data_IF_156213556498
#
_entry.id   IF_156213556498
#
_cell.length_a   1.000
_cell.length_b   1.000
_cell.length_c   1.000
_cell.angle_alpha   90.00
_cell.angle_beta   90.00
_cell.angle_gamma   90.00
#
_symmetry.space_group_name_H-M   'P 1'
#
loop_
_entity.id
_entity.type
_entity.pdbx_description
1 polymer ?
#
# COMPACT_ATOMS: atom_id res chain seq x y z
N UNK A 1 4.89 18.77 -15.21
CA UNK A 1 4.61 20.04 -16.55
C UNK A 1 4.83 21.22 -14.82
N UNK A 2 5.27 21.72 -15.06
CA UNK A 2 5.93 23.34 -14.04
C UNK A 2 4.30 24.33 -13.97
N UNK A 3 4.22 24.03 -12.39
CA UNK A 3 3.69 25.35 -12.13
C UNK A 3 4.92 26.14 -11.45
N UNK A 4 4.76 27.50 -11.23
CA UNK A 4 4.85 28.90 -10.53
C UNK A 4 4.85 28.90 -9.57
N UNK A 5 5.54 28.26 -8.40
CA UNK A 5 6.26 29.22 -6.99
C UNK A 5 5.21 30.38 -6.20
N UNK A 6 5.20 29.38 -4.93
CA UNK A 6 4.72 29.98 -4.07
C UNK A 6 4.18 29.29 -2.67
N UNK A 7 5.40 29.78 -1.61
CA UNK A 7 5.35 28.73 -0.40
C UNK A 7 4.29 28.52 0.37
N UNK A 8 4.27 27.54 1.28
CA UNK A 8 3.80 26.87 2.43
C UNK A 8 2.73 25.55 2.11
N UNK A 9 3.03 24.27 2.24
CA UNK A 9 1.89 23.81 2.66
C UNK A 9 0.82 23.26 1.26
N UNK A 10 1.20 22.78 0.65
CA UNK A 10 0.93 22.77 -1.33
C UNK A 10 1.22 20.92 -1.71
N UNK A 11 2.01 20.32 -1.39
CA UNK A 11 2.27 19.32 -1.79
C UNK A 11 1.26 18.18 -1.94
N UNK A 12 0.76 18.00 -1.10
CA UNK A 12 -0.75 17.10 -0.40
C UNK A 12 -1.75 17.31 -1.84
N UNK A 13 -1.76 18.89 -2.41
CA UNK A 13 -3.07 19.47 -3.06
C UNK A 13 -2.44 18.92 -4.70
N UNK A 14 -1.26 19.23 -4.56
CA UNK A 14 -0.47 18.68 -6.54
C UNK A 14 -0.90 17.09 -6.46
N UNK A 15 -0.85 16.53 -5.56
CA UNK A 15 -0.72 14.72 -5.69
C UNK A 15 -2.47 14.85 -5.48
N UNK A 16 -3.59 15.20 -4.81
CA UNK A 16 -4.19 15.22 -4.86
C UNK A 16 -5.09 16.14 -6.61
N UNK A 17 -4.54 16.72 -7.25
CA UNK A 17 -5.10 17.34 -8.12
C UNK A 17 -4.28 16.55 -9.88
N UNK A 18 -3.52 15.78 -9.57
CA UNK A 18 -3.48 14.45 -9.99
C UNK A 18 -4.45 13.79 -9.65
N UNK A 19 -5.01 13.26 -9.10
CA UNK A 19 -6.03 12.19 -8.58
C UNK A 19 -7.06 12.55 -9.09
N UNK A 20 -7.72 14.00 -8.93
CA UNK A 20 -8.67 14.50 -9.30
C UNK A 20 -9.24 15.29 -10.67
N UNK A 21 -7.86 15.08 -11.46
CA UNK A 21 -7.94 15.53 -12.94
C UNK A 21 -7.50 14.33 -13.56
N UNK A 22 -7.50 13.00 -12.89
CA UNK A 22 -7.37 11.82 -14.20
C UNK A 22 -8.80 11.16 -13.90
N UNK A 23 -9.17 11.45 -15.36
CA UNK A 23 -10.37 10.74 -16.07
C UNK A 23 -10.03 9.77 -16.84
N UNK A 24 -10.18 8.51 -16.41
CA UNK A 24 -10.17 7.11 -17.07
C UNK A 24 -11.47 7.24 -18.33
N UNK A 25 -10.94 6.50 -19.31
CA UNK A 25 -12.52 5.89 -19.89
C UNK A 25 -12.44 4.82 -19.86
N UNK A 26 -13.53 3.89 -19.87
CA UNK A 26 -14.05 2.37 -20.06
C UNK A 26 -14.48 2.48 -21.20
N UNK A 27 -13.59 2.47 -22.23
CA UNK A 27 -13.93 1.78 -23.76
C UNK A 27 -14.62 0.63 -24.31
N UNK A 28 -15.35 -0.09 -23.45
CA UNK A 28 -16.51 -1.26 -23.48
C UNK A 28 -17.55 -0.28 -22.78
N UNK A 29 -17.57 0.26 -21.87
CA UNK A 29 -19.20 0.59 -21.25
C UNK A 29 -19.62 2.36 -21.50
N UNK A 30 -18.51 2.79 -22.48
CA UNK A 30 -18.56 4.40 -22.17
C UNK A 30 -18.76 5.19 -21.28
N UNK A 31 -18.37 4.59 -20.31
CA UNK A 31 -18.20 5.26 -18.39
C UNK A 31 -17.15 5.94 -18.29
N UNK A 32 -17.24 7.31 -17.88
CA UNK A 32 -16.21 7.73 -17.31
C UNK A 32 -15.88 7.48 -15.74
N UNK A 33 -14.69 7.17 -15.73
CA UNK A 33 -14.56 7.11 -14.48
C UNK A 33 -13.64 8.21 -14.40
N UNK A 34 -14.05 9.09 -12.75
CA UNK A 34 -13.20 9.85 -12.32
C UNK A 34 -12.36 9.05 -10.95
N UNK A 35 -11.35 9.45 -11.36
CA UNK A 35 -10.51 8.88 -10.07
C UNK A 35 -10.38 9.99 -8.55
N UNK A 36 -11.67 11.03 -8.68
CA UNK A 36 -11.67 11.55 -7.28
C UNK A 36 -13.26 11.25 -7.06
N UNK A 37 -13.48 9.72 -7.46
CA UNK A 37 -15.22 9.55 -6.86
C UNK A 37 -14.73 9.01 -5.31
N UNK A 38 -15.90 9.81 -4.26
CA UNK A 38 -15.97 9.18 -2.81
C UNK A 38 -15.28 7.62 -2.79
N UNK A 39 -16.34 6.67 -3.36
CA UNK A 39 -16.43 5.14 -3.62
C UNK A 39 -14.69 4.35 -3.80
N UNK A 40 -14.06 5.24 -4.95
CA UNK A 40 -12.71 4.97 -5.19
C UNK A 40 -11.84 5.38 -4.29
N UNK A 41 -11.85 6.93 -3.46
CA UNK A 41 -11.15 7.33 -2.35
C UNK A 41 -10.98 6.28 -1.30
N UNK A 42 -12.11 6.36 -0.44
CA UNK A 42 -12.58 5.30 0.37
C UNK A 42 -12.17 4.14 0.43
N UNK A 43 -12.24 3.13 -1.09
CA UNK A 43 -11.61 2.24 -0.95
C UNK A 43 -10.00 1.83 -0.78
N UNK A 44 -9.23 2.61 -1.65
CA UNK A 44 -7.63 2.68 -1.96
C UNK A 44 -7.59 3.11 -0.55
N UNK A 45 -8.35 3.94 0.24
CA UNK A 45 -7.49 4.10 1.78
C UNK A 45 -7.89 3.22 2.34
N UNK A 46 -8.54 2.46 2.48
CA UNK A 46 -9.42 1.43 3.45
C UNK A 46 -8.07 0.26 3.06
N UNK A 47 -7.65 -0.43 1.50
CA UNK A 47 -7.01 -1.09 1.29
C UNK A 47 -5.65 -1.12 1.73
N UNK A 48 -5.33 -0.07 1.70
CA UNK A 48 -3.69 0.45 2.20
C UNK A 48 -3.78 0.62 3.97
N UNK A 49 -4.84 1.01 4.70
CA UNK A 49 -4.96 0.96 5.95
C UNK A 49 -4.78 -0.75 6.64
N UNK A 50 -5.47 -1.16 5.89
CA UNK A 50 -5.62 -2.70 5.60
C UNK A 50 -4.45 -3.47 5.62
N UNK A 51 -4.07 -3.12 4.70
CA UNK A 51 -2.38 -3.86 3.78
C UNK A 51 -1.43 -3.65 5.31
N UNK A 52 -1.23 -2.34 5.71
CA UNK A 52 -0.40 -1.78 6.48
C UNK A 52 -0.19 -2.31 8.20
N UNK A 53 -1.68 -2.99 8.31
CA UNK A 53 -1.88 -3.29 9.82
C UNK A 53 -1.63 -4.84 9.57
N UNK A 54 -1.94 -5.69 8.73
CA UNK A 54 -1.80 -6.88 8.39
C UNK A 54 -0.39 -7.56 8.27
N UNK A 55 0.31 -5.93 7.55
CA UNK A 55 1.64 -6.31 7.46
C UNK A 55 2.43 -6.14 8.54
N UNK A 56 2.00 -5.27 9.85
CA UNK A 56 3.13 -5.12 10.86
C UNK A 56 2.31 -6.30 11.88
N UNK A 57 1.44 -7.12 12.02
CA UNK A 57 1.00 -8.21 12.33
C UNK A 57 1.94 -9.13 11.97
N UNK A 58 1.89 -9.24 10.64
CA UNK A 58 2.69 -10.78 9.95
C UNK A 58 4.02 -10.19 10.51
N UNK A 59 4.68 -9.00 10.84
CA UNK A 59 6.17 -9.10 10.50
C UNK A 59 6.94 -8.73 11.81
N UNK A 60 5.81 -8.73 13.11
CA UNK A 60 6.19 -8.42 14.65
C UNK A 60 6.06 -7.70 14.81
N UNK A 61 4.89 -6.51 14.77
CA UNK A 61 4.41 -5.82 15.56
C UNK A 61 3.13 -6.23 16.20
N UNK A 62 3.83 -6.60 17.55
CA UNK A 62 2.47 -6.64 18.63
C UNK A 62 1.59 -5.95 18.90
N UNK A 63 1.09 -5.58 18.13
CA UNK A 63 -0.19 -4.48 18.98
C UNK A 63 -1.08 -5.24 19.51
N UNK A 64 -1.73 -4.30 20.38
CA UNK A 64 -2.69 -4.62 21.57
C UNK A 64 -4.16 -4.20 20.55
N UNK A 65 -5.32 -5.12 20.83
CA UNK A 65 -6.52 -4.72 20.34
C UNK A 65 -6.95 -3.75 20.05
N UNK A 66 -7.13 -2.70 21.13
CA UNK A 66 -6.88 -1.29 21.31
C UNK A 66 -6.22 -0.51 20.58
N UNK A 67 -4.72 -0.88 20.47
CA UNK A 67 -3.99 0.13 19.55
C UNK A 67 -3.88 -0.21 17.79
N UNK A 68 -4.72 -1.51 17.70
CA UNK A 68 -5.01 -1.75 16.26
C UNK A 68 -6.31 -0.93 16.01
N UNK A 69 -6.87 -0.97 16.59
CA UNK A 69 -8.25 0.31 16.26
C UNK A 69 -8.07 2.06 16.76
N UNK A 70 -6.82 2.28 17.37
CA UNK A 70 -6.32 3.64 17.36
C UNK A 70 -5.89 3.60 16.09
N UNK A 71 -5.53 2.45 15.63
CA UNK A 71 -4.43 3.01 14.47
C UNK A 71 -5.01 2.93 12.74
N UNK A 72 -6.39 2.21 13.21
CA UNK A 72 -7.78 2.52 11.94
C UNK A 72 -7.67 3.94 12.19
N UNK A 73 -8.35 4.65 13.29
CA UNK A 73 -8.48 6.04 13.37
C UNK A 73 -7.63 7.02 13.14
N UNK A 74 -6.57 6.24 13.55
CA UNK A 74 -5.05 7.85 13.04
C UNK A 74 -5.04 7.49 11.78
N UNK A 75 -5.47 6.97 11.00
CA UNK A 75 -5.74 6.75 9.53
C UNK A 75 -6.44 7.83 8.67
N UNK A 76 -8.25 7.88 9.48
CA UNK A 76 -8.76 9.18 9.94
C UNK A 76 -7.84 10.55 8.96
N UNK A 77 -7.16 11.20 9.88
CA UNK A 77 -6.42 11.95 9.34
C UNK A 77 -6.19 12.30 7.88
N UNK A 78 -4.37 10.38 7.60
CA UNK A 78 -4.31 10.73 6.05
C UNK A 78 -5.49 10.82 5.11
N UNK A 79 -6.60 9.83 5.07
CA UNK A 79 -7.54 10.16 4.25
C UNK A 79 -8.43 11.05 3.82
N UNK A 80 -8.71 11.64 5.23
CA UNK A 80 -9.33 13.28 4.96
C UNK A 80 -8.03 14.25 4.52
N UNK A 81 -7.02 14.16 4.34
CA UNK A 81 -5.79 14.65 3.53
C UNK A 81 -6.47 13.88 2.52
N UNK A 82 -6.36 12.81 1.37
CA UNK A 82 -6.98 12.34 0.15
C UNK A 82 -7.91 12.84 -0.42
N UNK A 83 -8.89 13.30 0.73
CA UNK A 83 -10.53 13.95 -0.08
C UNK A 83 -11.35 12.60 0.29
N UNK A 84 -11.07 11.42 1.28
CA UNK A 84 -12.03 11.22 1.98
C UNK A 84 -12.87 11.81 3.06
N UNK A 85 -14.10 11.21 3.52
CA UNK A 85 -14.89 11.86 4.75
C UNK A 85 -14.32 11.00 5.86
N UNK A 86 -13.95 11.05 6.78
CA UNK A 86 -13.74 10.12 7.98
C UNK A 86 -15.07 9.84 8.81
N UNK A 87 -16.10 10.30 8.82
CA UNK A 87 -17.29 9.63 8.88
C UNK A 87 -17.76 8.66 8.34
N UNK A 88 -17.02 8.33 6.69
CA UNK A 88 -17.78 7.56 6.22
C UNK A 88 -16.62 5.80 6.39
N UNK A 89 -15.63 6.18 7.35
CA UNK A 89 -14.70 5.00 7.17
C UNK A 89 -15.38 4.49 8.38
N UNK A 90 -14.13 3.20 8.09
CA UNK A 90 -14.06 1.96 9.41
C UNK A 90 -13.02 2.53 10.67
N UNK A 91 -13.97 2.60 11.85
CA UNK A 91 -13.48 3.26 13.06
C UNK A 91 -12.60 2.22 14.12
N UNK A 92 -12.61 1.02 13.79
CA UNK A 92 -12.07 -0.47 14.33
C UNK A 92 -11.72 -1.34 13.08
N UNK A 93 -10.64 -2.02 13.76
CA UNK A 93 -10.37 -3.02 12.94
C UNK A 93 -11.00 -4.00 12.27
N UNK A 94 -12.50 -4.57 12.95
CA UNK A 94 -13.05 -5.49 12.85
C UNK A 94 -13.60 -4.66 11.85
N UNK A 95 -14.36 -3.46 11.78
CA UNK A 95 -15.19 -2.64 10.64
C UNK A 95 -14.12 -2.75 9.10
N UNK A 96 -12.69 -2.36 9.33
CA UNK A 96 -11.80 -2.50 8.65
C UNK A 96 -11.89 -3.69 7.72
N UNK A 97 -12.05 -4.90 8.55
CA UNK A 97 -11.64 -6.11 7.82
C UNK A 97 -13.20 -6.26 7.17
N UNK A 98 -14.61 -6.01 7.91
CA UNK A 98 -15.79 -6.43 7.02
C UNK A 98 -15.59 -5.56 5.97
N UNK A 99 -15.39 -4.02 5.98
CA UNK A 99 -15.47 -3.46 5.02
C UNK A 99 -14.98 -4.09 4.28
N UNK A 100 -13.51 -4.13 3.66
CA UNK A 100 -13.13 -4.64 2.67
C UNK A 100 -13.32 -6.04 2.29
N UNK A 101 -14.36 -7.08 2.94
CA UNK A 101 -15.05 -8.31 2.25
C UNK A 101 -15.76 -7.79 1.71
N UNK A 102 -17.02 -6.56 2.55
CA UNK A 102 -18.23 -6.37 1.72
C UNK A 102 -17.46 -6.11 0.27
N UNK A 103 -16.52 -5.67 -0.16
CA UNK A 103 -16.10 -5.04 -1.48
C UNK A 103 -15.88 -5.91 -2.67
N UNK A 104 -16.07 -7.43 -2.24
CA UNK A 104 -16.19 -8.22 -3.20
C UNK A 104 -17.28 -8.26 -4.29
N UNK A 105 -18.15 -7.87 -4.34
CA UNK A 105 -19.41 -7.67 -5.09
C UNK A 105 -19.34 -6.90 -6.16
N UNK A 106 -18.11 -5.99 -6.28
CA UNK A 106 -18.02 -5.03 -7.80
C UNK A 106 -16.81 -5.27 -8.11
N UNK A 107 -15.88 -5.99 -7.28
CA UNK A 107 -14.21 -6.62 -7.91
C UNK A 107 -14.19 -7.27 -8.56
N UNK A 108 -13.08 -7.02 -10.14
CA UNK A 108 -12.90 -7.73 -10.97
C UNK A 108 -11.43 -7.90 -11.44
N UNK A 109 -11.26 -8.50 -11.98
CA UNK A 109 -9.60 -9.12 -12.23
C UNK A 109 -9.51 -8.23 -13.85
N UNK A 110 -9.32 -7.06 -14.06
CA UNK A 110 -8.81 -6.35 -15.22
C UNK A 110 -7.71 -7.13 -15.89
N UNK A 111 -7.33 -7.30 -17.12
CA UNK A 111 -6.10 -7.38 -18.19
C UNK A 111 -4.96 -6.89 -17.40
N UNK A 112 -5.18 -5.43 -17.25
CA UNK A 112 -3.90 -4.85 -16.74
C UNK A 112 -3.37 -5.17 -15.60
N UNK A 113 -4.64 -5.60 -14.52
CA UNK A 113 -4.65 -5.82 -12.73
C UNK A 113 -3.59 -7.63 -13.03
N UNK A 114 -4.10 -8.42 -14.41
CA UNK A 114 -3.68 -9.59 -14.39
C UNK A 114 -2.27 -9.87 -15.11
N UNK A 115 -1.83 -8.83 -15.94
CA UNK A 115 -0.46 -8.72 -16.34
C UNK A 115 0.70 -8.24 -15.32
N UNK A 116 0.03 -7.22 -14.31
CA UNK A 116 0.85 -6.62 -12.98
C UNK A 116 1.57 -7.62 -12.37
N UNK A 117 0.36 -8.47 -12.01
CA UNK A 117 0.45 -9.44 -11.16
C UNK A 117 0.80 -10.91 -11.69
N UNK A 118 0.99 -10.92 -13.19
CA UNK A 118 1.81 -12.12 -13.28
C UNK A 118 3.19 -12.32 -13.00
N UNK A 119 3.75 -11.36 -12.62
CA UNK A 119 4.78 -11.32 -12.01
C UNK A 119 5.42 -12.06 -10.81
N UNK A 120 4.14 -11.87 -10.11
CA UNK A 120 3.85 -12.42 -8.62
C UNK A 120 3.51 -13.99 -8.34
N UNK A 121 2.95 -14.04 -9.54
CA UNK A 121 1.95 -15.50 -9.55
C UNK A 121 3.55 -16.24 -10.26
N UNK A 122 4.62 -15.89 -11.22
CA UNK A 122 5.57 -16.49 -12.33
C UNK A 122 6.88 -15.73 -11.98
N UNK A 123 7.57 -15.78 -10.56
CA UNK A 123 8.83 -15.08 -10.22
C UNK A 123 9.57 -16.22 -10.75
N UNK A 124 10.36 -14.44 -11.91
CA UNK A 124 11.84 -15.36 -12.64
C UNK A 124 13.05 -16.05 -11.42
N UNK A 125 13.19 -16.99 -11.53
CA UNK A 125 13.99 -17.95 -10.46
C UNK A 125 15.80 -17.90 -11.54
N UNK A 126 15.75 -17.15 -12.56
CA UNK A 126 17.10 -16.47 -12.78
C UNK A 126 17.89 -15.77 -12.23
N UNK A 127 19.14 -16.23 -12.04
CA UNK A 127 20.31 -15.33 -12.13
C UNK A 127 20.71 -15.94 -10.17
N UNK A 128 21.16 -14.52 -9.94
CA UNK A 128 22.02 -14.87 -8.52
C UNK A 128 20.73 -15.23 -7.59
N UNK A 129 21.48 -16.60 -6.74
CA UNK A 129 20.34 -17.63 -5.99
C UNK A 129 19.86 -16.44 -4.80
N UNK A 130 20.50 -15.83 -4.10
CA UNK A 130 20.22 -14.84 -2.73
C UNK A 130 19.35 -14.01 -3.45
N UNK A 131 19.60 -13.12 -4.22
CA UNK A 131 18.57 -12.25 -4.67
C UNK A 131 17.00 -13.30 -5.73
N UNK A 132 17.23 -14.14 -6.01
CA UNK A 132 15.89 -14.98 -6.31
C UNK A 132 15.40 -15.48 -4.84
N UNK A 133 16.20 -15.90 -4.10
CA UNK A 133 15.48 -16.15 -2.62
C UNK A 133 14.64 -15.15 -2.03
N UNK A 134 15.34 -13.67 -1.91
CA UNK A 134 14.95 -12.56 -1.18
C UNK A 134 13.62 -12.00 -1.53
N UNK A 135 13.69 -12.20 -3.23
CA UNK A 135 12.33 -11.33 -3.91
C UNK A 135 11.22 -12.50 -3.76
N UNK A 136 11.55 -13.72 -3.80
CA UNK A 136 10.43 -15.15 -3.90
C UNK A 136 9.70 -14.47 -2.73
N UNK A 137 10.74 -14.71 -1.57
CA UNK A 137 10.36 -13.83 0.23
C UNK A 137 9.28 -13.39 0.19
N UNK A 138 9.86 -11.82 -0.35
CA UNK A 138 9.24 -10.23 -0.33
C UNK A 138 7.72 -11.19 -0.85
N UNK A 139 7.92 -11.58 -2.09
CA UNK A 139 6.71 -11.70 -2.45
C UNK A 139 5.44 -12.32 -1.98
N UNK A 140 5.90 -14.00 -1.66
CA UNK A 140 5.01 -14.83 -0.69
C UNK A 140 4.56 -14.15 0.21
N UNK A 141 5.96 -12.87 0.93
CA UNK A 141 5.09 -12.57 2.45
C UNK A 141 4.08 -11.29 2.08
N UNK A 142 4.23 -10.63 0.70
CA UNK A 142 2.78 -9.32 0.48
C UNK A 142 1.84 -10.37 -0.10
N UNK A 143 2.02 -11.15 -0.80
CA UNK A 143 0.95 -12.10 -0.90
C UNK A 143 0.03 -12.86 0.20
N UNK A 144 0.70 -13.29 1.07
CA UNK A 144 0.20 -13.56 2.48
C UNK A 144 -0.70 -12.81 3.33
N UNK A 145 -0.56 -11.31 2.95
CA UNK A 145 -1.00 -10.11 3.94
C UNK A 145 -2.88 -10.11 3.03
N UNK A 146 -2.84 -10.70 1.63
CA UNK A 146 -4.11 -10.83 1.05
C UNK A 146 -5.17 -11.83 1.70
N UNK A 147 -6.57 -11.42 1.53
CA UNK A 147 -7.62 -12.03 2.00
C UNK A 147 -7.87 -13.03 0.94
N UNK A 148 -8.17 -14.33 1.32
CA UNK A 148 -8.66 -15.64 0.25
C UNK A 148 -8.96 -15.43 -0.75
N UNK A 149 -10.39 -14.51 -0.43
CA UNK A 149 -11.04 -13.70 -1.90
C UNK A 149 -10.09 -12.99 -2.69
N UNK A 150 -9.28 -12.32 -2.48
CA UNK A 150 -8.09 -11.80 -3.44
C UNK A 150 -7.32 -13.06 -4.17
N UNK A 151 -6.72 -13.69 -2.69
CA UNK A 151 -5.49 -14.99 -3.95
C UNK A 151 -6.60 -15.91 -5.15
N UNK A 152 -7.38 -15.68 -4.49
CA UNK A 152 -8.56 -16.39 -5.44
C UNK A 152 -9.42 -15.46 -6.31
N UNK A 153 -8.88 -14.45 -6.99
CA UNK A 153 -9.22 -13.60 -7.80
C UNK A 153 -8.17 -13.23 -8.33
N UNK A 154 -6.96 -13.55 -8.00
CA UNK A 154 -5.77 -13.59 -8.50
C UNK A 154 -4.73 -14.93 -8.74
N UNK A 155 -5.34 -15.77 -8.88
CA UNK A 155 -5.39 -16.94 -9.33
C UNK A 155 -4.01 -17.59 -8.49
N UNK A 156 -4.05 -17.40 -7.39
CA UNK A 156 -2.31 -17.51 -6.76
C UNK A 156 -2.86 -18.90 -6.06
N UNK A 157 -4.26 -19.38 -6.21
CA UNK A 157 -4.52 -20.43 -5.35
C UNK A 157 -3.87 -21.39 -5.96
N UNK A 158 -2.64 -22.27 -5.75
CA UNK A 158 -2.27 -23.33 -6.27
C UNK A 158 -0.43 -23.42 -6.72
N UNK A 159 -0.04 -22.58 -6.28
CA UNK A 159 1.33 -22.45 -6.05
C UNK A 159 1.84 -23.04 -4.77
N UNK A 160 3.25 -23.95 -4.91
CA UNK A 160 3.29 -24.14 -3.68
C UNK A 160 4.14 -22.77 -2.90
N UNK A 161 3.63 -22.28 -2.23
CA UNK A 161 3.61 -21.22 -1.50
C UNK A 161 4.13 -21.46 -0.09
N UNK A 162 4.96 -20.75 0.41
CA UNK A 162 5.01 -21.46 1.79
C UNK A 162 4.81 -20.04 2.77
N UNK A 163 3.30 -19.72 2.07
CA UNK A 163 3.36 -18.57 2.92
C UNK A 163 3.42 -17.89 4.53
N UNK A 164 2.82 -19.48 5.24
CA UNK A 164 3.58 -19.17 6.66
C UNK A 164 4.77 -19.47 7.02
N UNK A 165 6.02 -19.63 6.57
CA UNK A 165 7.07 -20.08 6.40
C UNK A 165 7.86 -18.63 6.00
N UNK A 166 7.49 -18.03 4.87
CA UNK A 166 8.08 -16.39 4.53
C UNK A 166 8.23 -15.81 5.58
N UNK A 167 6.16 -15.49 5.93
CA UNK A 167 5.92 -14.62 6.78
C UNK A 167 6.74 -14.76 8.53
N UNK A 168 7.28 -15.93 8.74
CA UNK A 168 8.35 -16.49 10.30
C UNK A 168 9.65 -16.12 9.90
N UNK A 169 9.87 -16.40 8.88
CA UNK A 169 11.31 -15.74 8.09
C UNK A 169 11.71 -14.20 7.93
N UNK A 170 10.65 -13.62 8.02
CA UNK A 170 10.24 -12.12 7.85
C UNK A 170 9.97 -11.54 8.88
N UNK A 171 9.19 -11.80 9.84
CA UNK A 171 9.86 -11.91 11.61
C UNK A 171 10.74 -11.94 11.70
N UNK A 172 11.13 -13.04 12.22
CA UNK A 172 12.74 -13.07 12.30
C UNK A 172 13.52 -12.68 12.24
N UNK A 173 14.12 -12.33 10.50
CA UNK A 173 14.74 -11.39 10.16
C UNK A 173 14.72 -9.76 10.88
N UNK A 174 13.43 -9.48 10.55
CA UNK A 174 13.36 -8.08 11.23
C UNK A 174 13.54 -8.24 12.51
N UNK A 175 13.28 -8.74 13.70
CA UNK A 175 13.17 -9.36 15.04
C UNK A 175 14.92 -9.14 15.25
N UNK A 176 15.54 -9.62 14.60
CA UNK A 176 17.06 -9.30 14.42
C UNK A 176 17.29 -7.92 14.25
N UNK A 177 16.99 -7.48 13.23
CA UNK A 177 17.21 -6.21 13.05
C UNK A 177 16.81 -5.11 14.04
N UNK A 178 16.05 -4.83 14.43
CA UNK A 178 15.32 -4.39 15.47
C UNK A 178 16.18 -4.47 16.80
N UNK A 179 16.90 -5.45 17.08
CA UNK A 179 17.89 -5.91 18.56
C UNK A 179 19.06 -4.95 18.30
N UNK A 180 19.55 -4.57 17.02
CA UNK A 180 20.72 -4.23 16.19
C UNK A 180 20.63 -2.61 15.79
N UNK A 181 19.34 -1.84 15.43
CA UNK A 181 18.87 -1.17 15.56
C UNK A 181 17.75 -0.50 16.24
N UNK A 182 18.42 1.06 16.82
CA UNK A 182 17.00 1.45 17.63
C UNK A 182 16.08 2.03 16.37
N UNK A 183 14.70 1.93 16.32
CA UNK A 183 13.71 2.50 15.45
C UNK A 183 13.86 4.22 15.55
N UNK A 184 14.07 4.72 16.46
CA UNK A 184 14.37 6.03 16.55
C UNK A 184 15.47 6.58 15.39
N UNK A 185 16.14 5.74 15.17
CA UNK A 185 17.91 6.17 14.43
C UNK A 185 17.54 5.79 13.31
N UNK A 186 16.46 4.93 12.72
CA UNK A 186 16.19 4.35 11.50
C UNK A 186 15.32 5.71 11.23
N UNK A 187 14.32 6.20 11.80
CA UNK A 187 13.47 7.30 11.60
C UNK A 187 14.26 8.32 10.90
N UNK A 188 15.24 8.58 11.76
CA UNK A 188 16.04 9.95 11.86
C UNK A 188 16.59 9.43 10.61
N UNK A 189 18.08 8.35 10.31
CA UNK A 189 18.39 7.98 9.22
C UNK A 189 17.53 8.22 7.61
N UNK A 190 16.09 7.76 7.87
CA UNK A 190 15.55 7.92 6.58
C UNK A 190 14.90 9.16 6.27
N UNK A 191 14.71 10.25 7.24
CA UNK A 191 14.38 11.48 7.27
C UNK A 191 15.33 12.51 6.85
N UNK A 192 16.47 12.12 7.42
CA UNK A 192 18.20 13.01 6.80
C UNK A 192 17.98 12.20 5.71
N UNK A 193 18.33 11.35 4.95
CA UNK A 193 18.79 10.88 3.77
C UNK A 193 17.54 11.59 2.88
N UNK A 194 16.08 11.39 3.11
CA UNK A 194 15.30 12.23 2.20
C UNK A 194 15.33 14.22 2.32
N UNK A 195 15.68 14.54 3.43
CA UNK A 195 15.89 15.87 3.96
C UNK A 195 17.89 15.99 2.82
N UNK A 196 18.33 15.06 2.84
CA UNK A 196 19.52 15.82 2.55
C UNK A 196 20.02 14.75 0.73
N UNK A 197 19.49 14.27 0.26
CA UNK A 197 19.49 13.43 -1.64
C UNK A 197 17.80 13.74 -1.61
N UNK A 198 17.47 14.73 -1.74
CA UNK A 198 16.32 14.95 -2.37
C UNK A 198 16.26 14.50 -4.07
N UNK A 199 15.68 13.52 -4.62
CA UNK A 199 15.78 12.75 -5.74
C UNK A 199 15.39 14.01 -6.75
N UNK A 200 15.03 15.40 -7.02
CA UNK A 200 15.27 16.59 -7.89
C UNK A 200 14.96 17.71 -7.05
N UNK A 201 16.75 18.75 -6.81
CA UNK A 201 16.41 20.17 -6.62
C UNK A 201 15.54 20.18 -7.43
N UNK A 202 14.26 21.60 -7.64
CA UNK A 202 13.75 22.23 -8.79
C UNK A 202 14.61 23.17 -9.42
N UNK A 203 14.74 22.83 -10.53
CA UNK A 203 16.08 23.85 -11.24
C UNK A 203 15.42 25.89 -11.31
N UNK A 204 15.88 26.08 -10.56
CA UNK A 204 15.28 27.98 -10.50
C UNK A 204 15.39 28.15 -12.10
N UNK A 205 13.82 28.60 -12.28
CA UNK A 205 13.82 29.26 -13.45
C UNK A 205 14.72 30.53 -13.81
N UNK A 206 15.75 30.15 -14.97
CA UNK A 206 16.00 30.85 -15.37
C UNK A 206 15.75 32.82 -15.37
N UNK A 207 16.02 33.79 -15.17
CA UNK A 207 15.18 35.12 -15.18
C UNK A 207 15.00 35.42 -16.45
#
# INVERSE_FOLDING_TARGET
>A
MFLRTGGSYVQTSEELVLHRNTVKYRLHTGTTLRADEPVWIDWTHNALAFALLRGAEAFGLDLAPAEQDRFVVEQHIAAELVGADPARLPATRADLEAYVDEQRHWLSLSLAAAEVTHALRKPNLWGNPVKVFTFVVVQDDMLSLLPEWARLMYGIEGRPMNLGAAARTTKRLIGIARKNESYDRMVAEITTRIDETPYRKVRARKA
#
